data_IF_460279300975
#
_entry.id   IF_460279300975
#
_cell.length_a   1.000
_cell.length_b   1.000
_cell.length_c   1.000
_cell.angle_alpha   90.00
_cell.angle_beta   90.00
_cell.angle_gamma   90.00
#
_symmetry.space_group_name_H-M   'P 1'
#
loop_
_entity.id
_entity.type
_entity.pdbx_description
1 polymer ?
#
# COMPACT_ATOMS: atom_id res chain seq x y z
N UNK A 1 -3.46 8.29 -3.19
CA UNK A 1 -2.86 6.71 -3.97
C UNK A 1 -1.58 6.64 -2.76
N UNK A 2 -1.10 5.67 -2.44
CA UNK A 2 -0.16 5.39 -1.46
C UNK A 2 -0.12 4.12 -1.35
N UNK A 3 1.22 4.10 -0.86
CA UNK A 3 2.11 2.46 -0.57
C UNK A 3 1.75 1.68 0.90
N UNK A 4 1.90 0.43 0.69
CA UNK A 4 1.43 0.29 2.21
C UNK A 4 2.50 -1.45 2.06
N UNK A 5 3.29 -1.69 3.49
CA UNK A 5 3.88 -2.21 3.36
C UNK A 5 3.33 -3.37 4.66
N UNK A 6 3.45 -4.54 4.18
CA UNK A 6 2.85 -5.98 5.14
C UNK A 6 3.75 -5.73 5.91
N UNK A 7 2.97 -6.17 7.46
CA UNK A 7 4.08 -5.92 8.55
C UNK A 7 4.69 -7.32 8.96
N UNK A 8 3.88 -8.64 7.81
CA UNK A 8 4.29 -10.06 8.24
C UNK A 8 5.67 -9.75 7.47
N UNK A 9 5.76 -9.90 6.28
CA UNK A 9 6.72 -10.30 5.37
C UNK A 9 7.15 -9.05 4.17
N UNK A 10 6.90 -7.87 4.37
CA UNK A 10 7.29 -6.61 4.08
C UNK A 10 7.18 -6.51 2.50
N UNK A 11 6.19 -7.03 2.04
CA UNK A 11 5.78 -6.91 0.40
C UNK A 11 5.18 -5.30 0.51
N UNK A 12 5.32 -4.60 -0.52
CA UNK A 12 4.64 -2.98 -0.76
C UNK A 12 4.38 -3.44 -1.52
N UNK A 13 2.99 -2.61 -1.62
CA UNK A 13 1.55 -2.60 -2.41
C UNK A 13 0.71 -1.55 -2.26
N UNK A 14 0.21 -0.89 -3.54
CA UNK A 14 -0.82 0.42 -3.31
C UNK A 14 -1.67 0.06 -2.72
N UNK A 15 -2.47 1.26 -2.25
CA UNK A 15 -3.56 1.02 -1.51
C UNK A 15 -5.38 0.79 -2.03
N UNK A 16 -6.03 0.70 -1.19
CA UNK A 16 -6.99 0.18 -2.02
C UNK A 16 -7.68 1.18 -2.99
N UNK A 17 -7.27 2.70 -3.25
CA UNK A 17 -7.77 3.59 -4.01
C UNK A 17 -7.46 3.60 -5.09
N UNK A 18 -5.82 2.43 -5.04
CA UNK A 18 -5.33 2.13 -6.23
C UNK A 18 -6.10 1.83 -7.62
N UNK A 19 -6.19 1.25 -8.61
CA UNK A 19 -6.35 0.85 -10.03
C UNK A 19 -6.04 -0.69 -9.67
N UNK A 20 -5.30 -1.30 -8.89
CA UNK A 20 -4.66 -2.86 -9.10
C UNK A 20 -4.57 -3.27 -7.10
N UNK A 21 -5.46 -2.62 -6.17
CA UNK A 21 -5.48 -2.44 -4.82
C UNK A 21 -4.85 -3.74 -4.25
N UNK A 22 -3.30 -3.41 -4.57
CA UNK A 22 -2.13 -4.69 -4.38
C UNK A 22 -2.30 -4.43 -3.11
N UNK A 23 -2.15 -3.85 -1.76
CA UNK A 23 -2.54 -4.13 -0.14
C UNK A 23 -3.55 -5.32 -0.33
N UNK A 24 -4.98 -4.71 -0.77
CA UNK A 24 -5.49 -5.91 -0.32
C UNK A 24 -5.73 -7.24 -1.06
N UNK A 25 -5.38 -7.05 -2.24
CA UNK A 25 -5.07 -8.56 -2.88
C UNK A 25 -4.16 -9.24 -2.39
N UNK A 26 -3.18 -8.82 -1.90
CA UNK A 26 -1.78 -9.50 -1.10
C UNK A 26 -2.35 -10.24 -0.02
N UNK A 27 -3.21 -9.63 0.82
CA UNK A 27 -3.94 -10.05 2.11
C UNK A 27 -4.69 -11.06 1.44
N UNK A 28 -5.69 -11.14 0.78
CA UNK A 28 -6.59 -12.18 0.51
C UNK A 28 -5.42 -13.29 0.24
N UNK A 29 -4.35 -13.09 -0.78
CA UNK A 29 -3.72 -14.19 -1.69
C UNK A 29 -2.78 -14.90 -0.48
N UNK A 30 -2.45 -14.13 0.78
CA UNK A 30 -1.17 -14.92 1.92
C UNK A 30 -1.93 -14.79 3.66
N UNK A 31 -2.84 -14.76 3.16
CA UNK A 31 -3.57 -14.06 5.11
C UNK A 31 -3.20 -13.26 5.91
N UNK A 32 -1.86 -12.59 5.31
CA UNK A 32 -1.30 -11.07 6.25
C UNK A 32 -2.69 -10.09 6.33
N UNK A 33 -2.94 -9.93 7.86
CA UNK A 33 -3.79 -9.17 7.25
C UNK A 33 -3.48 -7.76 7.85
N UNK A 34 -2.39 -7.43 8.93
CA UNK A 34 -1.64 -6.17 9.01
C UNK A 34 -0.62 -5.57 8.14
N UNK A 35 -1.17 -4.31 7.38
CA UNK A 35 -0.38 -3.46 6.88
C UNK A 35 0.41 -2.22 8.05
N UNK A 36 1.68 -1.83 7.18
CA UNK A 36 1.84 -0.25 7.57
C UNK A 36 2.15 0.99 6.59
N UNK A 37 1.32 1.90 6.73
CA UNK A 37 1.55 3.23 5.76
C UNK A 37 3.17 2.54 5.55
N UNK A 38 3.65 3.03 4.20
CA UNK A 38 5.13 3.02 4.12
C UNK A 38 5.88 4.74 3.34
N UNK A 39 4.06 5.85 3.42
CA UNK A 39 4.86 6.93 3.53
C UNK A 39 5.88 7.60 4.00
N UNK A 40 6.54 8.49 3.59
CA UNK A 40 7.44 9.72 4.38
C UNK A 40 6.23 10.10 5.88
N UNK A 41 6.84 10.28 6.75
CA UNK A 41 5.99 10.64 7.96
C UNK A 41 5.55 9.96 8.22
N UNK A 42 4.61 8.98 7.80
CA UNK A 42 3.56 8.16 8.45
C UNK A 42 3.99 6.77 8.99
N UNK A 43 3.20 6.78 10.27
CA UNK A 43 3.92 5.28 11.09
C UNK A 43 2.45 4.04 11.45
N UNK A 44 1.56 4.64 11.61
CA UNK A 44 0.20 3.75 11.37
C UNK A 44 0.30 2.50 10.67
N UNK A 45 -0.77 1.57 11.64
CA UNK A 45 -0.91 0.27 11.24
C UNK A 45 -2.27 0.49 11.04
N UNK A 46 -2.90 -0.64 9.93
CA UNK A 46 -4.31 -1.17 9.49
C UNK A 46 -4.05 -2.44 9.66
N UNK A 47 -5.48 -3.07 10.06
CA UNK A 47 -5.81 -4.77 9.99
C UNK A 47 -6.88 -4.54 9.43
N UNK A 48 -6.56 -5.63 8.04
CA UNK A 48 -7.64 -5.68 7.02
C UNK A 48 -8.82 -6.54 7.79
N UNK A 49 -8.60 -7.60 8.49
CA UNK A 49 -9.40 -8.98 9.24
C UNK A 49 -10.27 -7.87 10.11
N UNK A 50 -9.90 -6.95 10.67
CA UNK A 50 -11.10 -6.28 11.56
C UNK A 50 -11.52 -4.99 11.56
N UNK A 51 -11.19 -4.39 10.51
CA UNK A 51 -11.40 -2.99 9.48
C UNK A 51 -11.20 -1.99 10.69
N UNK A 52 -10.23 -2.19 11.53
CA UNK A 52 -9.36 -1.08 12.66
C UNK A 52 -7.96 -0.73 12.59
N UNK A 53 -7.57 0.51 13.13
CA UNK A 53 -6.00 0.80 13.46
C UNK A 53 -6.04 -0.45 14.38
N UNK A 54 -4.31 -0.94 14.23
CA UNK A 54 -3.63 -1.48 14.90
C UNK A 54 -2.40 -0.69 15.70
N UNK A 55 -2.29 -1.02 16.69
CA UNK A 55 -0.92 -0.64 17.21
C UNK A 55 0.35 -1.45 17.25
N UNK A 56 0.77 -1.49 15.86
CA UNK A 56 2.12 -2.24 15.24
C UNK A 56 3.43 -1.95 16.04
N UNK A 57 4.53 -3.62 16.41
CA UNK A 57 5.53 -2.90 16.50
C UNK A 57 6.39 -1.88 15.28
N UNK A 58 7.72 -1.37 16.08
CA UNK A 58 8.71 -0.71 14.73
C UNK A 58 8.92 -2.20 13.87
N UNK A 59 8.94 -1.54 12.57
CA UNK A 59 9.65 -2.87 11.19
C UNK A 59 10.54 -2.35 11.28
N UNK A 60 11.65 -3.39 10.29
CA UNK A 60 12.40 -2.94 10.59
C UNK A 60 12.91 -2.39 9.11
N UNK A 61 13.97 -1.31 8.82
CA UNK A 61 14.09 -0.28 8.41
C UNK A 61 14.26 -1.05 6.36
N UNK A 62 13.86 -0.31 5.64
CA UNK A 62 13.50 0.96 5.60
C UNK A 62 11.84 0.93 6.19
N UNK A 63 11.52 2.29 6.31
CA UNK A 63 9.81 2.58 7.16
C UNK A 63 9.35 3.37 5.87
N UNK A 64 9.41 3.62 4.67
CA UNK A 64 9.06 4.74 3.92
C UNK A 64 10.05 4.74 2.23
N UNK A 65 9.18 4.33 1.65
CA UNK A 65 9.52 4.90 0.18
C UNK A 65 10.01 6.31 -0.06
N UNK A 66 11.54 6.35 -0.78
CA UNK A 66 12.16 7.82 -1.35
C UNK A 66 11.07 8.40 -1.28
N UNK A 67 11.58 9.93 -1.31
CA UNK A 67 10.91 10.87 -1.03
C UNK A 67 10.59 11.54 -2.76
N UNK A 68 11.56 11.34 -3.37
CA UNK A 68 11.15 11.33 -5.07
C UNK A 68 10.99 10.73 -5.68
N UNK A 69 10.52 9.69 -4.90
CA UNK A 69 9.86 8.38 -5.75
C UNK A 69 8.35 8.40 -5.86
N UNK A 70 7.58 8.25 -6.94
CA UNK A 70 5.75 8.93 -7.13
C UNK A 70 4.99 8.01 -6.64
N UNK A 71 4.03 8.24 -6.51
CA UNK A 71 2.45 7.13 -6.23
C UNK A 71 1.70 7.14 -7.28
N UNK A 72 1.64 6.12 -7.74
CA UNK A 72 1.21 4.98 -6.67
C UNK A 72 2.06 3.89 -7.13
N UNK A 73 3.19 4.38 -7.93
CA UNK A 73 4.29 3.28 -7.81
C UNK A 73 5.26 3.64 -8.87
N UNK A 74 6.73 3.06 -8.76
CA UNK A 74 8.01 3.99 -9.32
C UNK A 74 8.18 4.48 -10.55
N UNK A 75 8.43 5.62 -10.84
CA UNK A 75 8.50 6.54 -12.24
C UNK A 75 8.52 5.08 -13.52
N UNK A 76 7.77 5.53 -14.36
CA UNK A 76 7.93 4.25 -15.19
C UNK A 76 7.46 3.25 -15.14
N UNK A 77 7.00 2.38 -14.18
CA UNK A 77 6.49 1.36 -13.63
C UNK A 77 4.75 1.54 -13.94
N UNK A 78 3.99 2.87 -13.77
CA UNK A 78 2.83 2.92 -13.83
C UNK A 78 2.38 3.35 -15.66
N UNK A 79 1.06 2.74 -16.16
CA UNK A 79 0.72 2.75 -17.21
C UNK A 79 0.44 4.63 -17.17
N UNK A 80 0.77 5.11 -18.81
CA UNK A 80 0.73 6.56 -18.76
C UNK A 80 -0.55 7.19 -18.66
N UNK A 81 -2.30 6.09 -19.10
CA UNK A 81 -2.83 6.37 -19.21
C UNK A 81 -3.73 6.18 -17.57
N UNK A 82 -2.54 5.42 -16.71
CA UNK A 82 -3.72 4.98 -15.81
C UNK A 82 -5.04 6.30 -14.66
N UNK A 83 -4.39 7.48 -14.91
CA UNK A 83 -5.58 8.31 -14.11
C UNK A 83 -6.94 7.94 -15.35
N UNK A 84 -6.74 7.86 -16.30
CA UNK A 84 -8.13 7.57 -17.20
C UNK A 84 -8.56 6.12 -16.88
N UNK A 85 -7.81 5.33 -16.48
CA UNK A 85 -8.37 3.53 -16.33
C UNK A 85 -8.87 3.99 -14.54
N UNK A 86 -8.21 4.76 -13.87
CA UNK A 86 -8.91 4.79 -12.30
C UNK A 86 -10.13 5.66 -12.60
N UNK A 87 -10.12 6.70 -13.37
CA UNK A 87 -11.47 7.87 -13.47
C UNK A 87 -12.47 6.66 -14.05
N UNK A 88 -11.87 5.41 -14.93
CA UNK A 88 -13.34 4.79 -15.97
C UNK A 88 -13.79 3.53 -14.89
N UNK A 89 -12.95 3.23 -13.82
CA UNK A 89 -13.41 2.16 -12.96
C UNK A 89 -14.60 2.64 -12.26
N UNK A 90 -15.41 1.42 -12.43
CA UNK A 90 -17.00 1.38 -12.02
C UNK A 90 -17.69 0.27 -10.37
N UNK A 91 -16.62 0.57 -9.57
CA UNK A 91 -16.63 -0.08 -8.88
C UNK A 91 -16.88 0.54 -7.51
#
# INVERSE_FOLDING_TARGET
MHLRRCAACGHIGCCDDSLSRHASAHWQATGHPIIRSFEPGEDWFWDYSSNQYYDGPELAPPENHPTDQPVPGPQGRVPADWVQQLRARQD
#
